data_IF_615930630237
#
_entry.id   IF_615930630237
#
_cell.length_a   1.000
_cell.length_b   1.000
_cell.length_c   1.000
_cell.angle_alpha   90.00
_cell.angle_beta   90.00
_cell.angle_gamma   90.00
#
_symmetry.space_group_name_H-M   'P 1'
#
loop_
_entity.id
_entity.type
_entity.pdbx_description
1 polymer ?
#
# COMPACT_ATOMS: atom_id res chain seq x y z
N UNK A 1 -5.75 3.51 -7.26
CA UNK A 1 -5.28 2.35 -6.72
C UNK A 1 -4.85 1.75 -7.58
N UNK A 2 -3.53 1.54 -7.08
CA UNK A 2 -3.03 0.27 -7.69
C UNK A 2 -2.72 -0.92 -7.09
N UNK A 3 -3.72 -1.91 -7.48
CA UNK A 3 -3.93 -2.69 -6.75
C UNK A 3 -3.16 -4.09 -7.38
N UNK A 4 -2.16 -4.70 -6.82
CA UNK A 4 -1.00 -5.85 -6.82
C UNK A 4 -1.28 -6.89 -6.05
N UNK A 5 -0.81 -8.05 -7.01
CA UNK A 5 -1.31 -9.52 -6.05
C UNK A 5 0.82 -9.94 -6.98
N UNK A 6 0.58 -10.54 -5.04
CA UNK A 6 2.03 -11.30 -4.86
C UNK A 6 2.57 -12.68 -4.98
N UNK A 7 2.39 -13.79 -5.86
CA UNK A 7 2.03 -15.23 -5.10
C UNK A 7 4.10 -15.38 -4.94
N UNK A 8 3.80 -17.21 -5.26
CA UNK A 8 4.84 -17.97 -4.79
C UNK A 8 6.23 -17.69 -6.58
N UNK A 9 7.18 -18.66 -5.75
CA UNK A 9 8.00 -18.04 -6.81
C UNK A 9 8.24 -16.94 -7.75
N UNK A 10 8.21 -15.51 -7.05
CA UNK A 10 7.95 -13.96 -8.02
C UNK A 10 6.96 -13.75 -9.11
N UNK A 11 5.54 -14.76 -8.72
CA UNK A 11 4.45 -14.56 -9.82
C UNK A 11 4.12 -13.12 -9.25
N UNK A 12 3.58 -12.26 -10.21
CA UNK A 12 2.86 -10.94 -10.00
C UNK A 12 1.69 -10.96 -11.08
N UNK A 13 0.75 -10.42 -10.29
CA UNK A 13 -0.58 -9.70 -10.93
C UNK A 13 -0.93 -8.76 -10.56
N UNK A 14 -0.85 -7.88 -11.95
CA UNK A 14 -1.07 -6.60 -12.28
C UNK A 14 -2.00 -5.78 -12.71
N UNK A 15 -3.09 -5.45 -13.03
CA UNK A 15 -4.02 -4.26 -13.73
C UNK A 15 -3.51 -4.24 -14.32
N UNK A 16 -3.78 -4.13 -15.61
CA UNK A 16 -2.98 -3.48 -17.09
C UNK A 16 -4.24 -2.82 -18.32
N UNK A 17 -3.83 -2.02 -19.43
CA UNK A 17 -4.56 -2.08 -20.19
C UNK A 17 -3.79 -2.60 -21.81
N UNK A 18 -4.71 -3.26 -21.77
CA UNK A 18 -4.03 -3.76 -23.80
C UNK A 18 -5.28 -3.60 -24.89
N UNK A 19 -5.08 -2.95 -26.23
CA UNK A 19 -5.54 -2.26 -26.81
C UNK A 19 -6.92 -2.25 -26.37
N UNK A 20 -7.32 -0.99 -25.16
CA UNK A 20 -8.04 -0.22 -24.61
C UNK A 20 -9.25 -1.41 -23.73
N UNK A 21 -8.79 -2.89 -23.08
CA UNK A 21 -9.55 -3.44 -22.75
C UNK A 21 -8.30 -3.28 -21.05
N UNK A 22 -9.40 -3.31 -20.15
CA UNK A 22 -8.61 -3.91 -18.67
C UNK A 22 -8.24 -5.08 -19.01
N UNK A 23 -7.04 -5.88 -18.66
CA UNK A 23 -6.75 -7.31 -18.28
C UNK A 23 -5.63 -7.46 -17.24
N UNK A 24 -5.45 -8.69 -16.35
CA UNK A 24 -4.88 -9.26 -15.34
C UNK A 24 -3.46 -9.61 -16.29
N UNK A 25 -2.36 -8.70 -16.27
CA UNK A 25 -0.79 -8.74 -16.04
C UNK A 25 -0.12 -9.94 -15.46
N UNK A 26 0.04 -11.10 -15.74
CA UNK A 26 0.93 -11.75 -15.20
C UNK A 26 2.35 -11.84 -15.45
N UNK A 27 3.30 -11.39 -14.34
CA UNK A 27 4.69 -11.75 -14.28
C UNK A 27 5.45 -12.28 -13.27
N UNK A 28 6.47 -13.17 -13.98
CA UNK A 28 7.16 -13.80 -13.12
C UNK A 28 8.73 -13.52 -13.19
N UNK A 29 8.98 -13.28 -11.97
CA UNK A 29 10.69 -12.92 -11.82
C UNK A 29 10.85 -11.46 -13.14
N UNK A 30 9.83 -10.19 -13.08
CA UNK A 30 10.00 -8.82 -13.56
C UNK A 30 9.22 -9.63 -15.30
N UNK A 31 9.69 -10.88 -15.68
CA UNK A 31 8.93 -11.05 -16.78
C UNK A 31 7.70 -11.41 -17.30
N UNK A 32 7.24 -10.80 -18.40
CA UNK A 32 5.93 -11.11 -18.75
C UNK A 32 5.09 -12.12 -19.08
N UNK A 33 4.58 -12.85 -18.82
CA UNK A 33 4.16 -14.29 -18.65
C UNK A 33 2.92 -14.43 -19.65
N UNK A 34 1.66 -13.68 -19.20
CA UNK A 34 0.81 -13.16 -20.25
C UNK A 34 -0.12 -12.30 -19.97
N UNK A 35 -0.70 -11.76 -20.45
CA UNK A 35 -1.80 -10.46 -20.24
C UNK A 35 -3.44 -11.93 -20.09
N UNK A 36 -4.13 -11.73 -19.10
CA UNK A 36 -5.03 -12.70 -18.94
C UNK A 36 -6.79 -11.36 -18.58
N UNK A 37 -7.73 -12.30 -19.80
CA UNK A 37 -8.81 -11.52 -19.65
C UNK A 37 -9.51 -11.40 -18.49
N UNK A 38 -9.37 -12.50 -17.90
CA UNK A 38 -10.42 -13.29 -16.80
C UNK A 38 -9.29 -13.80 -15.68
N UNK A 39 -10.37 -13.84 -14.26
CA UNK A 39 -9.55 -14.39 -13.27
C UNK A 39 -9.12 -15.85 -13.26
N UNK A 40 -10.07 -16.97 -14.20
CA UNK A 40 -9.44 -18.52 -14.87
C UNK A 40 -8.37 -18.44 -15.17
N UNK A 41 -8.38 -17.35 -16.23
CA UNK A 41 -6.93 -17.25 -17.00
C UNK A 41 -5.64 -17.69 -16.44
N UNK A 42 -5.50 -16.45 -15.01
CA UNK A 42 -4.88 -16.50 -14.32
C UNK A 42 -4.49 -17.59 -13.25
N UNK A 43 -5.59 -18.43 -12.67
CA UNK A 43 -5.77 -19.82 -12.34
C UNK A 43 -5.20 -20.78 -12.58
N UNK A 44 -4.79 -20.57 -14.15
CA UNK A 44 -4.26 -21.63 -14.75
C UNK A 44 -2.68 -21.62 -14.81
N UNK A 45 -2.24 -20.51 -13.94
CA UNK A 45 -0.75 -20.12 -14.14
C UNK A 45 -0.16 -20.09 -12.75
N UNK A 46 -1.19 -19.84 -12.05
CA UNK A 46 -0.72 -19.85 -10.16
C UNK A 46 -1.80 -20.05 -9.59
N UNK A 47 -2.04 -20.36 -8.26
CA UNK A 47 -2.91 -20.86 -7.43
C UNK A 47 -3.94 -19.68 -6.84
N UNK A 48 -4.53 -19.02 -7.38
CA UNK A 48 -5.24 -17.73 -6.24
C UNK A 48 -5.29 -18.06 -5.14
N UNK A 49 -5.14 -19.19 -4.25
CA UNK A 49 -5.24 -18.94 -2.78
C UNK A 49 -3.76 -18.19 -2.22
N UNK A 50 -2.92 -18.70 -3.02
CA UNK A 50 -1.19 -18.36 -2.99
C UNK A 50 -1.16 -16.76 -3.20
N UNK A 51 -1.89 -16.21 -3.86
CA UNK A 51 -1.62 -14.57 -4.16
C UNK A 51 -2.14 -13.82 -2.76
N UNK A 52 -1.37 -13.26 -2.00
CA UNK A 52 -1.68 -12.00 -1.92
C UNK A 52 -1.59 -10.63 -2.17
N UNK A 53 -2.86 -9.99 -1.66
CA UNK A 53 -2.92 -8.28 -2.53
C UNK A 53 -1.72 -7.45 -1.38
N UNK A 54 -0.91 -6.88 -2.24
CA UNK A 54 0.25 -5.71 -1.72
C UNK A 54 -0.40 -4.23 -2.10
N UNK A 55 -0.76 -3.49 -0.84
CA UNK A 55 -1.31 -2.79 -0.80
C UNK A 55 0.19 -1.31 -0.17
N UNK A 56 0.09 -0.49 -1.64
CA UNK A 56 1.19 0.97 -0.86
C UNK A 56 0.88 1.54 0.41
N UNK A 57 1.33 1.78 1.27
CA UNK A 57 1.90 2.33 2.79
C UNK A 57 1.66 3.72 2.48
N UNK A 58 0.53 4.45 2.60
CA UNK A 58 0.77 5.86 2.48
C UNK A 58 2.39 6.43 3.43
N UNK A 59 3.84 6.73 3.35
CA UNK A 59 4.19 7.17 3.87
C UNK A 59 4.22 8.01 5.30
N UNK A 60 4.05 7.74 6.24
CA UNK A 60 4.16 8.51 7.40
C UNK A 60 4.47 10.25 7.69
N UNK A 61 3.40 10.73 6.99
CA UNK A 61 3.85 12.39 7.97
C UNK A 61 4.25 12.65 8.80
N UNK A 62 5.57 12.45 9.41
CA UNK A 62 6.04 12.75 10.91
C UNK A 62 5.32 14.54 10.90
N UNK A 63 4.87 14.48 11.72
CA UNK A 63 3.96 15.57 12.03
C UNK A 63 4.33 17.20 11.54
N UNK A 64 4.13 17.77 11.34
CA UNK A 64 3.63 19.29 11.60
C UNK A 64 3.88 19.67 13.02
N UNK A 65 4.73 20.32 13.83
CA UNK A 65 5.17 20.48 15.12
C UNK A 65 3.62 21.31 15.29
N UNK A 66 2.22 20.78 16.25
CA UNK A 66 1.25 21.75 16.61
C UNK A 66 1.72 22.97 17.02
N UNK A 67 1.28 24.15 16.24
CA UNK A 67 0.60 24.95 16.75
C UNK A 67 -0.22 25.26 17.84
N UNK A 68 -0.30 24.63 19.21
CA UNK A 68 -1.30 24.47 19.75
C UNK A 68 -1.13 24.07 21.09
N UNK A 69 -0.21 24.94 21.99
CA UNK A 69 -0.35 24.76 23.76
C UNK A 69 -0.20 25.92 24.13
N UNK A 70 -0.83 27.19 23.42
CA UNK A 70 -1.38 28.18 24.61
C UNK A 70 -2.22 27.54 25.44
N UNK A 71 -1.52 27.17 26.46
CA UNK A 71 -2.34 26.57 27.79
C UNK A 71 -1.77 27.39 28.87
N UNK A 72 -2.12 29.36 29.43
CA UNK A 72 -2.20 29.99 30.73
C UNK A 72 -1.13 28.81 31.66
N UNK A 73 -0.05 29.08 32.06
CA UNK A 73 0.53 28.72 33.18
C UNK A 73 0.17 29.91 34.31
N UNK A 74 -0.65 29.53 35.19
CA UNK A 74 -1.14 29.61 36.63
C UNK A 74 -0.29 30.62 36.90
N UNK A 75 0.05 31.80 37.22
CA UNK A 75 0.82 32.52 38.64
C UNK A 75 0.72 32.06 39.62
N UNK A 76 1.74 30.83 39.79
CA UNK A 76 2.13 30.84 41.26
C UNK A 76 2.84 31.62 42.35
N UNK A 77 1.97 32.62 43.17
CA UNK A 77 2.62 33.27 43.93
C UNK A 77 3.33 32.09 45.02
N UNK A 78 4.58 32.63 45.36
CA UNK A 78 5.34 31.68 46.07
C UNK A 78 6.40 32.90 47.12
N UNK A 79 5.69 33.48 48.36
CA UNK A 79 6.30 33.61 49.43
C UNK A 79 6.00 32.81 50.44
N UNK A 80 6.89 32.52 51.42
CA UNK A 80 7.80 32.86 52.17
C UNK A 80 9.21 32.44 52.35
N UNK A 81 10.05 33.08 53.59
CA UNK A 81 11.25 32.00 54.30
C UNK A 81 12.49 32.00 54.54
N UNK A 82 13.21 33.36 55.25
CA UNK A 82 14.17 33.41 55.64
C UNK A 82 14.50 34.93 56.20
#
# INVERSE_FOLDING_TARGET
>A
MDRRWVGPDGYEVLPAVRAGREVLRVRRYGRLVADCVSVEQVARLVDLADLCEVIPLRPRVEGVPGAGAAGDEVTGTSVPGG
#
